data_IF_765613583613
#
_entry.id   IF_765613583613
#
_cell.length_a   1.000
_cell.length_b   1.000
_cell.length_c   1.000
_cell.angle_alpha   90.00
_cell.angle_beta   90.00
_cell.angle_gamma   90.00
#
_symmetry.space_group_name_H-M   'P 1'
#
loop_
_entity.id
_entity.type
_entity.pdbx_description
1 polymer ?
#
# COMPACT_ATOMS: atom_id res chain seq x y z
N UNK A 1 -42.08 30.31 10.80
CA UNK A 1 -40.72 29.82 10.33
C UNK A 1 -40.30 28.15 10.97
N UNK A 2 -40.49 27.22 10.31
CA UNK A 2 -39.76 26.18 10.64
C UNK A 2 -38.30 26.34 11.11
N UNK A 3 -38.03 26.10 12.39
CA UNK A 3 -36.18 25.79 12.45
C UNK A 3 -36.23 24.83 13.22
N UNK A 4 -34.92 24.31 12.20
CA UNK A 4 -35.15 22.57 13.01
C UNK A 4 -33.30 22.80 13.51
N UNK A 5 -33.03 22.70 14.26
CA UNK A 5 -31.58 23.17 15.10
C UNK A 5 -30.60 23.07 13.45
N UNK A 6 -30.43 22.61 12.82
CA UNK A 6 -29.31 22.87 11.65
C UNK A 6 -29.67 23.41 10.58
N UNK A 7 -30.76 23.62 10.19
CA UNK A 7 -31.53 24.55 8.91
C UNK A 7 -32.86 25.34 9.33
N UNK A 8 -32.96 26.15 8.00
CA UNK A 8 -34.13 27.52 8.29
C UNK A 8 -34.23 27.29 6.93
N UNK A 9 -35.49 28.15 6.85
CA UNK A 9 -36.18 28.01 5.36
C UNK A 9 -36.33 29.84 5.73
N UNK A 10 -36.11 30.92 4.95
CA UNK A 10 -36.77 31.65 4.40
C UNK A 10 -38.00 32.30 3.51
N UNK A 11 -38.52 33.15 4.13
CA UNK A 11 -39.97 33.71 3.57
C UNK A 11 -40.23 33.22 1.75
N UNK A 12 -38.89 33.86 1.31
CA UNK A 12 -38.71 33.44 -0.13
C UNK A 12 -38.34 31.81 -0.52
N UNK A 13 -38.46 30.65 -0.08
CA UNK A 13 -38.04 30.06 0.17
C UNK A 13 -37.03 29.23 0.38
N UNK A 14 -36.01 30.00 0.46
CA UNK A 14 -34.63 30.10 0.50
C UNK A 14 -34.06 28.98 2.07
N UNK A 15 -33.34 27.97 1.53
CA UNK A 15 -32.80 26.84 2.39
C UNK A 15 -31.39 27.67 3.08
N UNK A 16 -31.03 27.58 4.23
CA UNK A 16 -29.89 27.55 4.64
C UNK A 16 -29.65 26.63 6.15
N UNK A 17 -28.14 26.53 5.90
CA UNK A 17 -27.94 24.96 6.85
C UNK A 17 -26.85 25.78 7.60
N UNK A 18 -27.25 25.74 9.21
CA UNK A 18 -26.12 26.28 10.34
C UNK A 18 -25.10 25.48 10.56
N UNK A 19 -23.94 25.89 9.66
CA UNK A 19 -22.31 25.13 9.96
C UNK A 19 -21.52 25.96 11.74
N UNK A 20 -20.45 25.82 11.85
CA UNK A 20 -19.79 26.57 12.94
C UNK A 20 -19.28 27.33 12.39
N UNK A 21 -18.86 27.91 10.65
CA UNK A 21 -18.69 29.26 10.73
C UNK A 21 -19.73 30.35 10.09
N UNK A 22 -21.21 29.51 10.26
CA UNK A 22 -22.59 30.58 10.25
C UNK A 22 -23.61 30.03 9.43
N UNK A 23 -24.69 30.74 8.89
CA UNK A 23 -25.91 30.14 8.21
C UNK A 23 -25.06 30.10 6.66
N UNK A 24 -25.32 29.16 6.08
CA UNK A 24 -24.83 28.82 4.71
C UNK A 24 -26.23 28.92 3.71
N UNK A 25 -26.06 29.14 2.62
CA UNK A 25 -27.42 28.80 1.50
C UNK A 25 -26.73 27.65 0.63
N UNK A 26 -28.19 26.80 0.72
CA UNK A 26 -28.22 25.35 0.31
C UNK A 26 -28.64 25.47 -0.83
N UNK A 27 -30.17 26.09 -1.26
CA UNK A 27 -30.98 26.38 -1.97
C UNK A 27 -31.73 26.75 -2.02
N UNK A 28 -33.04 26.86 -3.13
CA UNK A 28 -34.42 27.87 -3.20
C UNK A 28 -34.89 26.51 -3.61
N UNK A 29 -36.42 26.31 -2.77
CA UNK A 29 -37.24 25.39 -3.10
C UNK A 29 -38.75 26.30 -3.03
N UNK A 30 -38.89 26.41 -4.25
CA UNK A 30 -40.69 27.18 -4.83
C UNK A 30 -41.56 26.09 -4.92
N UNK A 31 -41.89 25.18 -4.80
CA UNK A 31 -42.73 24.04 -4.84
C UNK A 31 -42.84 23.10 -3.97
N UNK A 32 -43.62 23.97 -2.55
CA UNK A 32 -44.32 23.45 -1.48
C UNK A 32 -44.42 24.27 -0.49
N UNK A 33 -44.57 23.13 0.29
CA UNK A 33 -44.12 23.76 2.20
C UNK A 33 -42.73 23.82 2.76
N UNK A 34 -42.64 24.84 3.78
CA UNK A 34 -41.21 25.01 3.76
C UNK A 34 -40.49 23.86 4.97
N UNK A 35 -41.66 22.95 5.44
CA UNK A 35 -41.44 21.83 5.81
C UNK A 35 -41.02 20.67 5.01
N UNK A 36 -41.37 20.62 4.06
CA UNK A 36 -41.08 19.52 3.06
C UNK A 36 -39.75 20.40 2.23
N UNK A 37 -39.34 21.52 2.45
CA UNK A 37 -37.90 21.79 1.70
C UNK A 37 -36.62 21.44 2.63
N UNK A 38 -36.93 21.40 4.24
CA UNK A 38 -36.20 20.98 5.19
C UNK A 38 -36.15 19.30 5.13
N UNK A 39 -37.10 18.57 4.99
CA UNK A 39 -36.92 17.01 5.20
C UNK A 39 -36.49 16.57 3.81
N UNK A 40 -36.60 17.54 2.80
CA UNK A 40 -35.80 17.24 1.50
C UNK A 40 -34.19 16.94 1.30
N UNK A 41 -33.62 18.65 2.21
CA UNK A 41 -32.34 18.52 2.05
C UNK A 41 -31.90 17.81 3.43
N UNK A 42 -32.40 17.15 4.42
CA UNK A 42 -31.87 16.17 5.20
C UNK A 42 -31.97 15.27 5.05
N UNK A 43 -32.96 14.44 3.93
CA UNK A 43 -32.66 13.33 3.50
C UNK A 43 -31.26 13.50 2.71
N UNK A 44 -31.43 14.42 1.58
CA UNK A 44 -29.62 14.49 1.49
C UNK A 44 -28.20 14.35 2.20
N UNK A 45 -28.54 14.89 3.52
CA UNK A 45 -27.47 14.62 4.66
C UNK A 45 -27.53 12.89 4.84
N UNK A 46 -28.62 12.50 4.99
CA UNK A 46 -28.77 10.70 5.21
C UNK A 46 -27.87 10.61 4.22
N UNK A 47 -28.40 10.58 3.52
CA UNK A 47 -27.35 10.19 1.55
C UNK A 47 -26.07 9.81 2.53
N UNK A 48 -25.41 11.33 2.48
CA UNK A 48 -24.24 11.64 2.80
C UNK A 48 -24.04 10.38 3.93
N UNK A 49 -24.42 10.73 5.08
CA UNK A 49 -24.18 9.45 6.58
C UNK A 49 -24.05 8.03 5.96
N UNK A 50 -24.71 7.86 5.00
CA UNK A 50 -24.91 6.70 4.34
C UNK A 50 -23.90 6.03 3.63
N UNK A 51 -23.25 6.89 2.55
CA UNK A 51 -22.13 6.83 1.92
C UNK A 51 -20.91 7.50 2.90
N UNK A 52 -20.71 7.72 3.57
CA UNK A 52 -19.18 7.91 4.01
C UNK A 52 -19.14 6.19 4.94
N UNK A 53 -20.69 5.52 5.98
CA UNK A 53 -20.39 4.29 6.48
C UNK A 53 -20.58 3.34 5.86
N UNK A 54 -20.69 3.58 4.40
CA UNK A 54 -20.01 2.43 3.83
C UNK A 54 -18.54 2.66 2.79
N UNK A 55 -18.14 3.49 3.03
CA UNK A 55 -16.84 3.85 2.64
C UNK A 55 -15.99 2.88 3.84
N UNK A 56 -16.17 4.18 4.78
CA UNK A 56 -15.87 3.24 5.96
C UNK A 56 -15.67 1.74 6.11
N UNK A 57 -16.61 1.34 6.81
CA UNK A 57 -17.01 -0.50 5.93
C UNK A 57 -15.82 -0.68 4.86
N UNK A 58 -15.83 -0.34 3.91
CA UNK A 58 -15.22 -1.08 2.43
C UNK A 58 -14.10 -0.61 2.80
N UNK A 59 -12.77 0.75 3.58
CA UNK A 59 -11.74 0.57 3.90
C UNK A 59 -11.93 -0.06 4.72
N UNK A 60 -12.45 -0.78 5.97
CA UNK A 60 -12.03 -1.61 6.94
C UNK A 60 -12.09 -3.28 6.64
N UNK A 61 -13.07 -3.28 5.60
CA UNK A 61 -13.06 -4.93 5.27
C UNK A 61 -12.64 -5.28 3.96
N UNK A 62 -12.39 -4.48 3.13
CA UNK A 62 -11.68 -5.03 1.73
C UNK A 62 -10.79 -4.65 1.40
N UNK A 63 -9.95 -5.27 0.63
CA UNK A 63 -8.56 -4.66 -0.03
C UNK A 63 -8.40 -3.53 -0.42
N UNK A 64 -9.60 -2.38 -0.52
CA UNK A 64 -9.15 -0.97 -0.91
C UNK A 64 -8.09 -0.21 -0.67
N UNK A 65 -7.45 0.29 -2.43
CA UNK A 65 -6.28 0.55 -2.42
C UNK A 65 -6.12 1.90 -1.51
N UNK A 66 -5.17 2.29 -0.97
CA UNK A 66 -5.14 3.67 -0.29
C UNK A 66 -5.83 4.96 -1.20
N UNK A 67 -5.06 5.23 -2.33
CA UNK A 67 -5.77 6.06 -3.71
C UNK A 67 -6.96 5.78 -3.78
N UNK A 68 -7.66 4.70 -4.13
CA UNK A 68 -8.90 4.58 -4.36
C UNK A 68 -9.68 5.24 -3.10
N UNK A 69 -9.49 4.67 -2.20
CA UNK A 69 -9.91 5.51 -0.62
C UNK A 69 -9.74 6.56 -1.20
N UNK A 70 -8.77 7.23 -1.55
CA UNK A 70 -8.48 9.01 -1.11
C UNK A 70 -9.08 9.58 -2.05
N UNK A 71 -9.76 9.21 -3.83
CA UNK A 71 -10.30 9.72 -4.49
C UNK A 71 -11.91 9.53 -3.93
N UNK A 72 -12.15 8.35 -3.44
CA UNK A 72 -13.82 8.35 -3.06
C UNK A 72 -13.99 9.24 -1.45
N UNK A 73 -12.94 9.36 -0.46
CA UNK A 73 -13.07 10.90 0.11
C UNK A 73 -13.28 11.36 -0.01
N UNK A 74 -12.71 12.40 -1.16
CA UNK A 74 -12.16 13.95 -1.84
C UNK A 74 -13.76 14.04 -2.68
N UNK A 75 -14.29 13.40 -2.93
CA UNK A 75 -15.45 12.97 -3.97
C UNK A 75 -16.69 13.44 -3.05
N UNK A 76 -16.40 12.85 -1.54
CA UNK A 76 -17.87 12.70 -0.21
C UNK A 76 -17.51 14.26 -0.01
N UNK A 77 -16.44 14.61 0.30
CA UNK A 77 -15.87 15.95 0.58
C UNK A 77 -16.94 16.98 -0.28
N UNK A 78 -16.28 17.03 -1.70
CA UNK A 78 -16.95 18.23 -2.43
C UNK A 78 -18.70 18.15 -2.59
N UNK A 79 -18.93 16.89 -2.17
CA UNK A 79 -20.67 16.58 -1.99
C UNK A 79 -20.66 17.26 -0.72
N UNK A 80 -20.09 17.54 0.51
CA UNK A 80 -20.31 18.09 1.72
C UNK A 80 -20.15 19.47 1.22
N UNK A 81 -18.75 20.07 0.51
CA UNK A 81 -18.66 21.34 1.14
C UNK A 81 -19.61 22.01 -0.19
N UNK A 82 -20.29 21.25 -1.09
CA UNK A 82 -21.14 21.86 -2.13
C UNK A 82 -22.53 22.51 -1.57
N UNK A 83 -22.88 22.32 0.18
CA UNK A 83 -23.47 22.63 1.09
C UNK A 83 -24.80 22.25 0.80
N UNK A 84 -25.51 21.58 -0.23
CA UNK A 84 -26.85 20.74 -1.15
C UNK A 84 -27.41 20.05 0.34
N UNK A 85 -27.05 19.99 1.51
CA UNK A 85 -27.90 18.96 2.48
C UNK A 85 -28.14 20.06 3.88
N UNK A 86 -29.00 19.62 4.53
CA UNK A 86 -29.10 20.68 5.73
C UNK A 86 -29.02 19.12 7.01
N UNK A 87 -28.22 19.51 7.80
CA UNK A 87 -27.49 18.75 8.94
C UNK A 87 -26.36 19.06 9.47
N UNK A 88 -25.36 18.53 10.61
CA UNK A 88 -23.94 18.52 11.08
C UNK A 88 -23.43 18.24 9.82
N UNK A 89 -22.80 19.02 9.26
CA UNK A 89 -22.01 18.65 7.84
C UNK A 89 -20.79 19.02 8.80
N UNK A 90 -20.38 19.47 9.81
CA UNK A 90 -18.87 19.58 10.44
C UNK A 90 -18.69 18.41 10.84
N UNK A 91 -19.85 17.62 11.64
CA UNK A 91 -19.78 15.68 11.95
C UNK A 91 -19.05 15.56 10.83
N UNK A 92 -19.93 15.59 9.43
CA UNK A 92 -19.42 14.61 8.53
C UNK A 92 -18.09 15.17 7.70
N UNK A 93 -17.29 16.22 8.12
CA UNK A 93 -16.45 16.47 7.51
C UNK A 93 -15.29 15.93 8.18
N UNK A 94 -15.35 16.07 10.12
CA UNK A 94 -14.88 15.08 11.35
C UNK A 94 -14.56 13.95 10.92
N UNK A 95 -15.69 12.84 10.21
CA UNK A 95 -15.50 12.01 10.08
C UNK A 95 -14.43 11.69 8.99
N UNK A 96 -14.54 12.33 7.82
CA UNK A 96 -13.77 11.95 6.52
C UNK A 96 -12.24 12.38 6.89
N UNK A 97 -11.77 12.96 7.71
CA UNK A 97 -10.66 13.75 7.72
C UNK A 97 -10.24 12.62 8.87
N UNK A 98 -11.11 12.28 9.94
CA UNK A 98 -10.77 10.61 10.40
C UNK A 98 -10.04 9.19 9.80
N UNK A 99 -10.81 9.55 8.73
CA UNK A 99 -11.05 8.30 7.52
C UNK A 99 -9.93 8.87 6.81
N UNK A 100 -9.19 9.72 6.45
CA UNK A 100 -8.29 10.34 6.48
C UNK A 100 -6.69 10.12 6.81
N UNK A 101 -7.10 10.09 7.83
CA UNK A 101 -5.72 9.85 9.06
C UNK A 101 -5.82 8.17 8.72
N UNK A 102 -6.52 7.38 9.20
CA UNK A 102 -6.74 6.30 8.79
C UNK A 102 -6.10 5.46 7.84
N UNK A 103 -6.33 6.10 6.78
CA UNK A 103 -5.85 5.49 5.02
C UNK A 103 -4.15 5.70 5.08
N UNK A 104 -3.65 6.72 5.40
CA UNK A 104 -2.75 7.57 5.54
C UNK A 104 -1.60 6.22 6.63
N UNK A 105 -2.35 6.29 7.57
CA UNK A 105 -1.80 5.28 8.66
C UNK A 105 -1.01 3.59 8.10
N UNK A 106 -2.92 3.74 7.74
CA UNK A 106 -2.35 1.97 6.93
C UNK A 106 -1.55 2.22 5.64
N UNK A 107 -1.37 2.99 4.63
CA UNK A 107 -0.51 3.54 3.76
C UNK A 107 0.79 3.67 4.38
N UNK A 108 1.31 4.33 5.26
CA UNK A 108 2.71 4.24 5.82
C UNK A 108 3.14 2.92 6.67
N UNK A 109 2.25 2.30 7.60
CA UNK A 109 2.28 0.70 7.76
C UNK A 109 2.73 -0.17 6.46
N UNK A 110 2.21 -0.45 5.54
CA UNK A 110 2.16 -0.97 4.34
C UNK A 110 3.65 -0.61 3.80
N UNK A 111 4.14 0.57 3.38
CA UNK A 111 5.11 1.21 3.24
C UNK A 111 6.50 0.35 3.96
N UNK A 112 6.63 0.61 5.14
CA UNK A 112 7.52 0.08 6.44
C UNK A 112 7.36 -1.41 5.94
N UNK A 113 6.29 -1.99 6.16
CA UNK A 113 6.26 -3.54 5.81
C UNK A 113 6.76 -4.03 4.82
N UNK A 114 6.66 -3.37 3.52
CA UNK A 114 7.21 -3.70 2.36
C UNK A 114 8.48 -3.29 1.83
N UNK A 115 9.31 -2.36 2.94
CA UNK A 115 10.45 -1.97 3.04
C UNK A 115 11.53 -2.71 3.57
N UNK A 116 10.74 -3.53 5.03
CA UNK A 116 11.16 -4.22 5.91
C UNK A 116 12.01 -5.64 5.04
N UNK A 117 10.41 -5.77 4.48
CA UNK A 117 10.65 -7.24 3.31
C UNK A 117 10.99 -7.46 2.87
N UNK A 118 11.77 -6.12 1.90
CA UNK A 118 12.71 -5.95 0.64
C UNK A 118 14.16 -5.88 1.14
N UNK A 119 14.09 -4.90 2.51
CA UNK A 119 15.75 -5.26 3.09
C UNK A 119 16.43 -6.72 3.79
N UNK A 120 15.12 -7.51 4.41
CA UNK A 120 15.53 -8.90 4.83
C UNK A 120 15.74 -9.72 3.69
N UNK A 121 14.81 -9.75 3.00
CA UNK A 121 15.22 -10.51 1.27
C UNK A 121 16.78 -9.76 0.78
N UNK A 122 16.71 -8.88 0.59
CA UNK A 122 18.24 -8.12 0.23
C UNK A 122 19.47 -8.67 1.06
N UNK A 123 19.38 -8.44 2.20
CA UNK A 123 20.48 -9.02 3.30
C UNK A 123 20.47 -10.16 3.36
N UNK A 124 19.55 -11.32 3.30
CA UNK A 124 19.72 -13.25 3.18
C UNK A 124 20.26 -13.07 1.63
N UNK A 125 19.69 -12.46 0.55
CA UNK A 125 20.76 -12.72 -0.89
C UNK A 125 22.26 -12.36 -0.81
N UNK A 126 22.32 -11.21 0.03
CA UNK A 126 23.47 -10.73 0.23
C UNK A 126 24.51 -12.34 1.16
N UNK A 127 24.12 -12.66 2.12
CA UNK A 127 24.63 -13.45 3.13
C UNK A 127 24.98 -14.81 2.00
N UNK A 128 23.63 -14.94 1.32
CA UNK A 128 24.12 -16.43 -0.16
C UNK A 128 25.48 -15.79 -0.92
N UNK A 129 25.39 -15.01 -1.59
CA UNK A 129 26.48 -14.37 -2.14
C UNK A 129 27.49 -14.71 -1.83
N UNK A 130 27.84 -13.94 0.05
CA UNK A 130 29.16 -13.58 -0.01
C UNK A 130 29.74 -15.10 0.79
N UNK A 131 28.76 -16.04 0.88
CA UNK A 131 29.07 -17.41 1.44
C UNK A 131 29.09 -18.26 -0.15
N UNK A 132 28.83 -18.09 -0.87
CA UNK A 132 28.90 -18.60 -2.76
C UNK A 132 30.62 -17.92 -2.81
N UNK A 133 30.84 -16.67 -2.57
CA UNK A 133 32.10 -16.09 -3.04
C UNK A 133 33.01 -16.67 -2.16
N UNK A 134 33.15 -16.99 -0.63
CA UNK A 134 33.82 -17.94 0.03
C UNK A 134 34.19 -19.34 -0.24
N UNK A 135 32.80 -20.02 -0.82
CA UNK A 135 32.83 -21.03 -0.72
C UNK A 135 33.77 -21.48 -2.61
N UNK A 136 33.91 -20.11 -3.28
CA UNK A 136 34.47 -20.23 -4.46
C UNK A 136 36.11 -20.62 -4.17
N UNK A 137 36.44 -20.00 -3.20
CA UNK A 137 37.75 -20.06 -2.54
C UNK A 137 38.44 -21.73 -1.99
N UNK A 138 37.31 -22.38 -1.64
CA UNK A 138 37.33 -23.36 -1.02
C UNK A 138 38.09 -25.10 -1.69
N UNK A 139 39.02 -25.39 -1.32
CA UNK A 139 39.85 -26.93 -1.98
C UNK A 139 39.25 -27.71 -1.83
N UNK A 140 38.08 -27.60 -0.66
CA UNK A 140 36.79 -29.13 -0.05
C UNK A 140 36.13 -29.28 -1.35
N UNK A 141 36.55 -29.40 -2.37
CA UNK A 141 35.84 -29.71 -3.66
C UNK A 141 34.21 -30.42 -3.47
N UNK A 142 34.23 -31.61 -2.56
CA UNK A 142 33.37 -31.73 -2.44
C UNK A 142 31.96 -31.46 -1.55
N UNK A 143 32.56 -30.81 -0.58
CA UNK A 143 31.49 -29.90 0.59
C UNK A 143 30.91 -28.62 -0.19
N UNK A 144 32.01 -27.92 -0.88
CA UNK A 144 31.89 -26.72 -1.15
C UNK A 144 30.93 -26.88 -2.38
N UNK A 145 30.58 -27.89 -2.98
CA UNK A 145 29.99 -28.27 -4.60
C UNK A 145 28.79 -29.15 -4.40
N UNK A 146 28.18 -29.50 -3.48
CA UNK A 146 27.23 -29.81 -2.12
C UNK A 146 26.39 -28.70 -1.95
N UNK A 147 27.11 -27.63 -1.28
CA UNK A 147 26.95 -26.62 -0.29
C UNK A 147 26.22 -25.68 -1.74
N UNK A 148 27.36 -25.33 -2.90
CA UNK A 148 26.77 -24.48 -3.91
C UNK A 148 25.44 -24.98 -4.57
N UNK A 149 25.47 -25.83 -4.43
CA UNK A 149 24.11 -26.23 -5.23
C UNK A 149 22.88 -25.73 -3.86
N UNK A 150 22.84 -26.43 -2.73
CA UNK A 150 22.07 -26.26 -1.97
C UNK A 150 22.08 -24.37 -2.03
N UNK A 151 22.65 -23.40 -1.81
CA UNK A 151 22.48 -22.38 -1.89
C UNK A 151 21.85 -21.91 -3.09
N UNK A 152 21.85 -22.61 -4.52
CA UNK A 152 20.98 -21.69 -5.68
C UNK A 152 19.32 -22.25 -5.27
N UNK A 153 19.01 -23.54 -4.58
CA UNK A 153 17.58 -23.79 -3.72
C UNK A 153 17.12 -22.60 -3.19
N UNK A 154 17.95 -22.68 -2.17
CA UNK A 154 18.01 -21.40 -1.19
C UNK A 154 17.53 -20.07 -2.03
N UNK A 155 18.45 -19.67 -2.47
CA UNK A 155 18.46 -18.46 -3.47
C UNK A 155 16.78 -18.43 -4.43
N UNK A 156 16.53 -19.19 -5.09
CA UNK A 156 15.05 -19.66 -5.08
C UNK A 156 13.76 -19.37 -4.76
N UNK A 157 13.70 -20.07 -3.07
CA UNK A 157 12.73 -19.95 -2.34
C UNK A 157 12.93 -18.23 -1.89
N UNK A 158 14.05 -17.21 -1.88
CA UNK A 158 13.73 -16.24 -1.56
C UNK A 158 13.13 -15.13 -1.85
N UNK A 159 12.35 -13.93 -1.41
CA UNK A 159 11.52 -12.94 -2.44
C UNK A 159 12.12 -12.75 -2.80
N UNK A 160 11.09 -11.87 -4.39
CA UNK A 160 12.11 -11.42 -5.19
C UNK A 160 12.49 -9.78 -5.01
N UNK A 161 13.72 -8.89 -5.25
CA UNK A 161 13.83 -7.70 -4.83
C UNK A 161 13.36 -7.42 -6.28
N UNK A 162 13.69 -5.70 -6.37
CA UNK A 162 13.49 -4.89 -7.59
C UNK A 162 14.43 -5.38 -8.03
N UNK A 163 14.17 -5.73 -9.57
CA UNK A 163 15.14 -5.94 -11.00
C UNK A 163 16.17 -5.60 -10.78
N UNK A 164 16.83 -4.73 -10.72
CA UNK A 164 18.46 -4.53 -10.85
C UNK A 164 19.26 -4.75 -9.60
N UNK A 165 18.55 -4.60 -7.98
CA UNK A 165 18.90 -5.34 -7.26
C UNK A 165 19.21 -6.87 -7.06
N UNK A 166 18.46 -7.52 -7.80
CA UNK A 166 18.35 -8.88 -8.24
C UNK A 166 19.61 -9.42 -9.18
N UNK A 167 19.59 -8.64 -10.44
CA UNK A 167 20.14 -8.69 -11.32
C UNK A 167 21.58 -9.29 -11.08
N UNK A 168 22.23 -8.15 -10.18
CA UNK A 168 23.49 -7.65 -9.69
C UNK A 168 23.91 -8.67 -8.70
N UNK A 169 22.67 -8.73 -7.39
CA UNK A 169 23.52 -10.17 -6.52
C UNK A 169 23.26 -11.22 -7.63
N UNK A 170 22.19 -11.86 -8.31
CA UNK A 170 22.39 -12.71 -8.70
C UNK A 170 23.96 -13.09 -9.73
N UNK A 171 23.99 -12.01 -10.77
CA UNK A 171 25.60 -11.89 -11.40
C UNK A 171 26.69 -12.49 -10.34
N UNK A 172 27.12 -11.59 -9.35
CA UNK A 172 27.73 -12.13 -8.31
C UNK A 172 27.79 -13.32 -7.80
N UNK A 173 26.50 -14.06 -7.38
CA UNK A 173 26.40 -15.40 -7.34
C UNK A 173 27.02 -16.49 -8.51
N UNK A 174 26.42 -16.54 -9.74
CA UNK A 174 26.70 -17.25 -10.56
C UNK A 174 28.06 -16.77 -10.98
N UNK A 175 28.85 -15.89 -10.84
CA UNK A 175 30.36 -15.52 -11.22
C UNK A 175 30.62 -16.41 -10.34
N UNK A 176 30.74 -16.77 -8.92
CA UNK A 176 31.38 -16.76 -7.49
C UNK A 176 31.66 -18.76 -7.91
N UNK A 177 29.96 -19.16 -8.51
CA UNK A 177 29.95 -20.32 -8.65
C UNK A 177 30.54 -21.33 -9.92
N UNK A 178 30.73 -19.89 -11.21
CA UNK A 178 31.46 -19.69 -12.42
C UNK A 178 33.26 -20.59 -12.24
N UNK A 179 33.67 -19.87 -11.03
CA UNK A 179 35.01 -19.23 -10.62
C UNK A 179 34.87 -20.88 -9.95
N UNK A 180 34.38 -21.18 -9.08
CA UNK A 180 34.39 -22.88 -8.28
C UNK A 180 34.73 -23.60 -9.03
N UNK A 181 33.64 -23.96 -10.06
CA UNK A 181 33.42 -24.80 -11.50
C UNK A 181 34.72 -25.15 -12.03
N UNK A 182 35.33 -24.11 -12.32
CA UNK A 182 36.53 -23.90 -13.29
C UNK A 182 37.88 -24.04 -12.28
N UNK A 183 37.63 -23.60 -11.24
CA UNK A 183 39.08 -24.08 -10.33
C UNK A 183 39.11 -25.24 -10.38
N UNK A 184 37.85 -26.24 -9.85
CA UNK A 184 37.74 -27.76 -9.24
C UNK A 184 38.21 -28.78 -10.71
N UNK A 185 37.66 -28.05 -11.80
CA UNK A 185 38.19 -28.60 -13.41
C UNK A 185 39.33 -28.43 -13.64
N UNK A 186 39.98 -27.40 -12.61
CA UNK A 186 41.42 -27.65 -13.05
C UNK A 186 42.16 -28.23 -12.57
N UNK A 187 42.18 -28.27 -11.44
CA UNK A 187 42.63 -29.41 -10.49
C UNK A 187 42.86 -30.75 -10.46
N UNK A 188 41.59 -31.33 -10.66
CA UNK A 188 40.89 -33.19 -11.16
C UNK A 188 41.80 -33.06 -12.52
N UNK A 189 41.70 -31.94 -13.85
CA UNK A 189 42.57 -31.90 -15.14
C UNK A 189 44.44 -32.48 -14.48
N UNK A 190 44.82 -31.54 -13.58
CA UNK A 190 46.59 -31.33 -13.27
C UNK A 190 46.42 -32.50 -12.66
N UNK A 191 45.39 -33.79 -11.48
CA UNK A 191 46.15 -34.63 -10.75
C UNK A 191 45.99 -36.03 -11.99
N UNK A 192 44.83 -35.94 -12.56
CA UNK A 192 44.55 -36.92 -14.02
C UNK A 192 45.80 -37.05 -14.64
N UNK A 193 46.41 -35.62 -15.14
CA UNK A 193 47.60 -35.93 -16.34
C UNK A 193 49.09 -36.38 -15.36
N UNK A 194 48.97 -36.00 -13.97
CA UNK A 194 50.21 -36.24 -12.92
C UNK A 194 49.82 -38.31 -12.97
N UNK A 195 49.14 -38.53 -13.15
CA UNK A 195 48.69 -39.64 -12.39
C UNK A 195 49.40 -40.69 -13.84
N UNK A 196 48.70 -40.08 -15.39
CA UNK A 196 49.02 -40.70 -16.70
C UNK A 196 50.59 -40.07 -16.45
N UNK A 197 51.33 -39.77 -16.66
CA UNK A 197 52.99 -39.22 -16.13
C UNK A 197 53.78 -39.94 -15.56
N UNK A 198 53.17 -40.82 -14.48
CA UNK A 198 53.39 -41.33 -13.92
C UNK A 198 53.34 -43.25 -13.96
N UNK A 199 52.65 -43.72 -14.54
CA UNK A 199 52.30 -45.06 -14.97
C UNK A 199 53.40 -45.51 -17.12
#
# INVERSE_FOLDING_TARGET
MSSDPWGRVDETGTVYVRTAEGEQVVGSWQAGSPEEALAYFERKYEGLVVEIGLLEKRVQTTDLSAKDAQVAIDHIREQVDAHHAVGDLDALRGRLDKLVATVESRREERKQQRAKQSDEARKAKEDLVAEAEQLAQSDQWRAAGERLRALVDTWKGLPRLDRKSDDELWHRFSHARSAFSKRRKAHFAQLDAQREEAR
#
